data_IF_452433389239
#
_entry.id   IF_452433389239
#
_cell.length_a   1.000
_cell.length_b   1.000
_cell.length_c   1.000
_cell.angle_alpha   90.00
_cell.angle_beta   90.00
_cell.angle_gamma   90.00
#
_symmetry.space_group_name_H-M   'P 1'
#
loop_
_entity.id
_entity.type
_entity.pdbx_description
1 polymer ?
#
# COMPACT_ATOMS: atom_id res chain seq x y z
N UNK A 1 5.52 14.85 -2.71
CA UNK A 1 5.59 14.01 -4.15
C UNK A 1 4.43 13.21 -4.21
N UNK A 2 3.65 12.87 -5.02
CA UNK A 2 2.35 12.60 -5.16
C UNK A 2 2.98 11.27 -6.48
N UNK A 3 2.71 10.20 -6.14
CA UNK A 3 3.25 8.75 -7.06
C UNK A 3 2.10 8.23 -7.23
N UNK A 4 1.93 7.07 -8.25
CA UNK A 4 1.21 5.60 -8.42
C UNK A 4 2.15 4.75 -7.95
N UNK A 5 3.26 4.93 -7.55
CA UNK A 5 4.24 3.45 -7.55
C UNK A 5 4.62 3.79 -5.92
N UNK A 6 3.38 2.89 -5.40
CA UNK A 6 3.48 3.13 -3.79
C UNK A 6 4.69 2.69 -2.85
N UNK A 7 5.53 1.70 -3.86
CA UNK A 7 6.66 0.74 -3.36
C UNK A 7 7.52 1.57 -3.34
N UNK A 8 7.85 1.95 -4.04
CA UNK A 8 8.89 3.60 -4.55
C UNK A 8 8.61 5.08 -3.64
N UNK A 9 7.42 5.02 -3.26
CA UNK A 9 7.55 5.89 -2.27
C UNK A 9 7.92 5.23 -0.55
N UNK A 10 7.11 4.02 -0.42
CA UNK A 10 7.52 3.55 0.71
C UNK A 10 8.99 3.17 1.13
N UNK A 11 9.88 3.48 -0.23
CA UNK A 11 11.53 3.09 0.07
C UNK A 11 12.06 4.47 -0.01
N UNK A 12 11.36 5.59 -0.53
CA UNK A 12 12.08 6.69 0.04
C UNK A 12 11.68 7.95 1.20
N UNK A 13 10.62 7.70 1.42
CA UNK A 13 10.00 8.94 2.33
C UNK A 13 9.31 8.16 3.52
N UNK A 14 9.75 9.30 4.52
CA UNK A 14 9.54 9.44 5.68
C UNK A 14 8.30 9.47 5.96
N UNK A 15 7.53 9.93 5.50
CA UNK A 15 6.21 9.98 5.69
C UNK A 15 5.32 9.52 4.71
N UNK A 16 4.60 9.14 4.91
CA UNK A 16 3.27 8.68 3.92
C UNK A 16 1.57 9.75 4.36
N UNK A 17 1.09 10.21 3.12
CA UNK A 17 -0.39 9.98 3.53
C UNK A 17 -1.50 9.51 2.47
N UNK A 18 -2.24 8.71 2.76
CA UNK A 18 -2.82 7.85 1.32
C UNK A 18 -4.24 8.72 1.62
N UNK A 19 -4.98 8.91 0.91
CA UNK A 19 -6.24 9.54 0.62
C UNK A 19 -6.97 8.39 -0.28
N UNK A 20 -8.17 8.44 -0.05
CA UNK A 20 -9.19 7.24 -0.40
C UNK A 20 -10.71 8.60 -0.44
N UNK A 21 -11.26 8.28 -1.32
CA UNK A 21 -12.93 9.00 -1.37
C UNK A 21 -12.76 10.45 -1.29
N UNK A 22 -11.68 10.83 -1.50
CA UNK A 22 -11.39 12.87 -0.81
C UNK A 22 -10.76 13.10 0.42
N UNK A 23 -10.66 11.42 1.29
CA UNK A 23 -10.81 11.70 2.55
C UNK A 23 -9.45 11.41 3.13
N UNK A 24 -8.59 12.08 3.81
CA UNK A 24 -7.87 10.94 4.53
C UNK A 24 -7.66 9.57 5.31
N UNK A 25 -7.00 8.95 4.75
CA UNK A 25 -7.38 7.32 5.57
C UNK A 25 -6.06 6.97 6.65
N UNK A 26 -5.15 7.58 6.79
CA UNK A 26 -4.14 7.00 7.36
C UNK A 26 -2.60 8.29 7.05
N UNK A 27 -2.15 8.67 7.54
CA UNK A 27 -0.96 9.41 7.75
C UNK A 27 0.39 8.85 8.85
N UNK A 28 1.25 8.96 8.28
CA UNK A 28 2.18 8.45 9.10
C UNK A 28 3.82 7.78 8.23
N UNK A 29 4.87 6.98 9.25
CA UNK A 29 6.17 6.48 8.67
C UNK A 29 5.38 5.35 7.53
N UNK A 30 5.79 4.95 6.81
CA UNK A 30 5.74 4.04 5.71
C UNK A 30 5.18 2.70 6.26
N UNK A 31 6.05 2.42 7.29
CA UNK A 31 5.99 0.86 8.03
C UNK A 31 4.26 0.88 9.01
N UNK A 32 4.06 2.05 9.60
CA UNK A 32 2.71 2.30 10.31
C UNK A 32 1.93 2.51 9.45
N UNK A 33 1.59 2.85 8.08
CA UNK A 33 0.67 3.58 6.99
C UNK A 33 0.55 2.74 5.43
N UNK A 34 1.27 1.48 5.22
CA UNK A 34 1.16 0.46 4.07
C UNK A 34 0.85 -0.88 5.36
N UNK A 35 -0.59 -1.39 6.03
CA UNK A 35 -0.34 -2.14 6.33
C UNK A 35 -1.42 -2.99 5.50
N UNK A 36 -1.84 -4.15 5.78
CA UNK A 36 -2.87 -4.90 5.67
C UNK A 36 -4.17 -4.42 5.40
N UNK A 37 -4.46 -3.81 6.25
CA UNK A 37 -5.51 -3.05 6.56
C UNK A 37 -6.23 -1.90 6.08
N UNK A 38 -4.80 -1.03 5.54
CA UNK A 38 -4.99 0.37 5.06
C UNK A 38 -4.79 -0.31 3.72
N UNK A 39 -4.59 -1.02 3.10
CA UNK A 39 -3.74 -1.72 2.08
C UNK A 39 -5.63 -2.27 1.54
N UNK A 40 -6.45 -3.13 2.25
CA UNK A 40 -7.83 -3.45 1.78
C UNK A 40 -8.73 -2.49 2.07
N UNK A 41 -8.54 -0.68 2.70
CA UNK A 41 -9.54 -0.06 2.65
C UNK A 41 -9.23 0.60 1.25
N UNK A 42 -8.29 0.62 0.63
CA UNK A 42 -7.82 1.67 -0.28
C UNK A 42 -7.54 0.84 -1.77
N UNK A 43 -6.67 -0.26 -1.98
CA UNK A 43 -6.20 -0.54 -3.09
C UNK A 43 -7.85 -1.56 -3.89
N UNK A 44 -8.61 -1.89 -3.30
CA UNK A 44 -9.56 -2.77 -3.86
C UNK A 44 -9.66 -3.79 -4.36
N UNK A 45 -8.36 -4.19 -4.42
CA UNK A 45 -7.53 -5.48 -4.80
C UNK A 45 -6.42 -6.15 -4.22
N UNK A 46 -6.84 -7.65 -4.18
CA UNK A 46 -6.10 -8.66 -2.83
C UNK A 46 -4.51 -8.18 -3.34
N UNK A 47 -3.98 -7.64 -2.02
CA UNK A 47 -2.36 -7.26 -2.03
C UNK A 47 -1.94 -8.24 -0.77
N UNK A 48 -0.65 -8.13 -0.48
CA UNK A 48 0.11 -8.70 0.57
C UNK A 48 1.02 -7.56 0.73
N UNK A 49 1.08 -7.10 2.38
CA UNK A 49 2.32 -6.77 2.01
C UNK A 49 3.32 -7.39 2.86
N UNK A 50 4.41 -7.33 2.72
CA UNK A 50 5.68 -7.87 2.84
C UNK A 50 7.15 -6.44 3.52
N UNK A 51 7.75 -6.99 4.00
CA UNK A 51 9.01 -5.75 4.02
C UNK A 51 10.31 -6.25 3.87
N UNK A 52 11.09 -5.43 2.86
CA UNK A 52 12.16 -5.63 2.20
C UNK A 52 13.10 -4.42 3.00
N UNK A 53 14.21 -5.01 3.08
CA UNK A 53 15.07 -4.08 3.51
C UNK A 53 14.90 -2.95 4.45
N UNK A 54 13.55 -3.72 5.62
CA UNK A 54 13.26 -2.96 7.05
C UNK A 54 11.96 -1.82 6.32
N UNK A 55 11.81 -1.97 5.01
CA UNK A 55 10.45 -0.97 4.58
C UNK A 55 9.46 -2.19 3.58
N UNK A 56 7.89 -1.43 4.19
CA UNK A 56 7.15 -1.86 3.31
C UNK A 56 7.31 -2.04 1.69
N UNK A 57 6.38 -3.51 1.19
CA UNK A 57 6.71 -3.33 0.05
C UNK A 57 5.03 -4.17 -0.01
N UNK A 58 4.32 -3.06 -1.28
CA UNK A 58 2.67 -3.86 -1.49
C UNK A 58 3.13 -4.41 -2.43
N UNK A 59 2.63 -6.09 -2.93
CA UNK A 59 2.24 -7.14 -3.61
C UNK A 59 1.44 -7.15 -3.85
N UNK A 60 0.91 -7.18 -4.83
CA UNK A 60 -0.55 -7.10 -6.04
C UNK A 60 -0.59 -8.94 -5.74
N UNK A 61 -1.44 -9.68 -5.57
CA UNK A 61 -1.77 -11.17 -5.60
C UNK A 61 -2.85 -11.61 -6.89
N UNK A 62 -2.28 -12.24 -7.72
CA UNK A 62 -3.59 -12.87 -8.73
C UNK A 62 -4.43 -13.00 -8.17
N UNK A 63 -5.86 -12.74 -8.84
CA UNK A 63 -7.30 -13.11 -8.32
C UNK A 63 -6.73 -14.41 -9.16
N UNK A 64 -7.54 -15.47 -8.10
CA UNK A 64 -7.32 -16.48 -8.93
C UNK A 64 -8.98 -16.56 -10.14
N UNK A 65 -8.30 -16.93 -11.50
CA UNK A 65 -9.22 -17.57 -12.65
C UNK A 65 -9.53 -18.63 -12.40
N UNK A 66 -10.54 -18.69 -11.64
CA UNK A 66 -11.67 -19.81 -11.88
C UNK A 66 -11.70 -19.87 -13.67
N UNK A 67 -10.82 -20.85 -14.19
CA UNK A 67 -11.46 -20.71 -15.67
C UNK A 67 -12.16 -22.46 -15.69
N UNK A 68 -13.18 -22.35 -16.08
CA UNK A 68 -13.63 -23.74 -16.09
C UNK A 68 -12.70 -24.39 -17.20
#
# INVERSE_FOLDING_TARGET
>A
MITHHVNLAARFVDQVLILAEGHAVARGAPVDVLTRETAAAVFQWPVVISAFDGRPQMIPLRKKENHP
#
